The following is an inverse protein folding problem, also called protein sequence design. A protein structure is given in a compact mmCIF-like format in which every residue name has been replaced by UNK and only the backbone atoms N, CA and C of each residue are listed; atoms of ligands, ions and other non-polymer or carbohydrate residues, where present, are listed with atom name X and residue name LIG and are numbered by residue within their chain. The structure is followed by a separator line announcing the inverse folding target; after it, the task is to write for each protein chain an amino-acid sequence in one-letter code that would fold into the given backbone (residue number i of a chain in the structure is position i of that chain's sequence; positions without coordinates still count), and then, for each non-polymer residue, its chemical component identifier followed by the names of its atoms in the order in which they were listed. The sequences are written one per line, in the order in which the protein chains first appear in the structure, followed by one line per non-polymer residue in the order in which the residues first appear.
data_IF_929879134505
#
_entry.id   IF_929879134505
#
_cell.length_a   1.000
_cell.length_b   1.000
_cell.length_c   1.000
_cell.angle_alpha   90.00
_cell.angle_beta   90.00
_cell.angle_gamma   90.00
#
_symmetry.space_group_name_H-M   'P 1'
#
loop_
_entity.id
_entity.type
_entity.pdbx_description
1 polymer ?
#
# COMPACT_ATOMS: atom_id res chain seq x y z
N UNK A 1 3.34 -11.74 8.42
CA UNK A 1 3.34 -11.57 7.44
C UNK A 1 3.92 -10.07 6.70
N UNK A 2 4.10 -9.96 5.27
CA UNK A 2 4.65 -8.86 5.23
C UNK A 2 3.73 -8.26 3.73
N UNK A 3 3.34 -7.13 3.39
CA UNK A 3 2.58 -6.63 2.25
C UNK A 3 3.67 -5.33 1.94
N UNK A 4 3.99 -5.57 0.47
CA UNK A 4 4.47 -4.98 -0.62
C UNK A 4 3.62 -4.12 -1.40
N UNK A 5 3.51 -2.88 -0.98
CA UNK A 5 2.72 -2.04 -2.02
C UNK A 5 3.30 -1.20 -3.04
N UNK A 6 2.91 -1.05 -4.10
CA UNK A 6 3.24 -0.26 -5.19
C UNK A 6 2.65 1.23 -5.37
N UNK A 7 3.42 2.32 -5.18
CA UNK A 7 2.61 3.61 -5.29
C UNK A 7 2.94 4.34 -6.84
N UNK A 8 2.37 4.88 -7.46
CA UNK A 8 1.78 5.62 -8.65
C UNK A 8 2.12 4.45 -9.67
N UNK A 9 0.72 3.58 -9.57
CA UNK A 9 0.88 2.53 -10.17
C UNK A 9 -0.15 2.78 -11.69
N UNK A 10 -0.57 3.84 -11.59
CA UNK A 10 -2.10 3.98 -12.54
C UNK A 10 -1.82 5.66 -12.55
N UNK A 11 -1.31 5.36 -14.39
CA UNK A 11 -1.09 7.66 -14.05
C UNK A 11 -2.04 8.63 -14.14
N UNK A 12 -3.20 8.23 -13.70
CA UNK A 12 -4.40 9.19 -13.86
C UNK A 12 -4.08 9.66 -12.46
N UNK A 13 -3.32 8.72 -11.28
CA UNK A 13 -3.61 8.71 -9.88
C UNK A 13 -2.29 9.61 -9.83
N UNK A 14 -1.47 9.06 -10.38
CA UNK A 14 -0.19 9.65 -10.85
C UNK A 14 -0.82 11.66 -10.84
N UNK A 15 -1.25 11.85 -11.76
CA UNK A 15 -1.48 13.29 -12.39
C UNK A 15 -2.42 13.83 -11.19
N UNK A 16 -3.52 12.86 -10.70
CA UNK A 16 -4.02 13.40 -9.63
C UNK A 16 -3.11 13.95 -8.19
N UNK A 17 -2.35 13.43 -7.85
CA UNK A 17 -1.44 13.64 -6.57
C UNK A 17 -0.69 15.05 -7.02
N UNK A 18 -0.36 15.49 -8.56
CA UNK A 18 1.00 16.01 -9.07
C UNK A 18 2.27 15.68 -8.72
N UNK A 19 2.23 13.79 -9.33
CA UNK A 19 3.52 13.12 -9.36
C UNK A 19 3.70 13.01 -11.19
N UNK A 20 4.98 13.19 -10.83
CA UNK A 20 5.34 12.41 -12.48
C UNK A 20 5.21 10.89 -11.99
N UNK A 21 5.08 10.14 -13.16
CA UNK A 21 5.30 8.95 -13.17
C UNK A 21 6.27 8.23 -13.16
N UNK A 22 6.82 7.45 -12.06
CA UNK A 22 8.58 7.33 -11.85
C UNK A 22 8.97 6.23 -12.98
N UNK A 23 10.47 6.28 -12.97
CA UNK A 23 10.82 5.70 -14.20
C UNK A 23 10.97 3.95 -13.34
N UNK A 24 11.25 3.96 -11.77
CA UNK A 24 10.69 2.76 -11.44
C UNK A 24 9.67 2.48 -10.16
N UNK A 25 9.35 1.75 -9.62
CA UNK A 25 8.36 1.67 -8.92
C UNK A 25 8.92 2.13 -7.66
N UNK A 26 7.31 2.99 -7.00
CA UNK A 26 7.58 3.31 -5.66
C UNK A 26 7.36 2.23 -5.11
N UNK A 27 8.35 1.77 -4.08
CA UNK A 27 7.76 0.78 -2.94
C UNK A 27 7.85 0.71 -1.42
N UNK A 28 6.75 0.46 -0.90
CA UNK A 28 6.70 0.25 0.22
C UNK A 28 5.85 -0.62 0.97
N UNK A 29 6.03 -1.00 2.85
CA UNK A 29 5.23 -1.73 3.25
C UNK A 29 4.42 -1.90 4.37
N UNK A 30 3.83 -2.68 4.62
CA UNK A 30 2.67 -2.62 5.40
C UNK A 30 2.89 -3.93 6.58
N UNK A 31 3.09 -4.05 7.75
CA UNK A 31 3.28 -5.21 8.66
C UNK A 31 2.35 -5.56 8.76
N UNK A 32 2.35 -6.63 9.28
CA UNK A 32 1.27 -7.54 9.55
C UNK A 32 0.22 -6.94 10.41
N UNK A 33 0.83 -6.46 11.42
CA UNK A 33 -0.11 -5.47 12.18
C UNK A 33 -1.10 -4.33 11.41
N UNK A 34 -0.75 -3.99 10.35
CA UNK A 34 -1.77 -2.79 9.85
C UNK A 34 -3.12 -3.82 9.05
N UNK A 35 -3.33 -5.07 9.11
CA UNK A 35 -4.30 -6.02 9.01
C UNK A 35 -5.44 -5.85 9.61
N UNK A 36 -6.48 -5.16 8.77
CA UNK A 36 -7.68 -5.38 9.46
C UNK A 36 -8.56 -6.73 10.03
N UNK A 37 -8.96 -6.81 10.55
CA UNK A 37 -9.24 -7.92 10.82
C UNK A 37 -11.27 -7.68 10.88
N UNK A 38 -11.70 -8.81 10.58
CA UNK A 38 -13.49 -8.31 10.39
C UNK A 38 -14.09 -8.07 11.73
N UNK A 39 -13.31 -8.64 13.02
CA UNK A 39 -14.50 -8.05 14.25
C UNK A 39 -14.07 -6.84 14.99
N UNK A 40 -12.79 -6.57 14.25
CA UNK A 40 -12.38 -5.32 14.84
C UNK A 40 -13.25 -4.05 14.43
N UNK A 41 -13.90 -2.62 15.18
CA UNK A 41 -13.95 -1.72 14.69
C UNK A 41 -12.92 -0.98 14.08
N UNK A 42 -13.05 -0.01 13.05
CA UNK A 42 -12.16 0.37 12.11
C UNK A 42 -11.89 2.17 12.91
N UNK A 43 -10.90 2.07 13.29
CA UNK A 43 -10.77 3.86 13.91
C UNK A 43 -9.66 4.50 12.92
N UNK A 44 -9.93 5.85 12.56
CA UNK A 44 -9.15 6.81 12.24
C UNK A 44 -8.41 7.04 13.26
N UNK A 45 -7.59 7.25 13.29
CA UNK A 45 -6.25 7.71 14.10
C UNK A 45 -6.33 8.95 14.70
N UNK A 46 -6.62 9.87 15.97
CA UNK A 46 -6.29 11.05 16.24
C UNK A 46 -5.19 11.78 15.79
N UNK A 47 -4.14 11.29 15.23
CA UNK A 47 -3.04 12.23 14.35
C UNK A 47 -3.29 12.18 13.71
N UNK A 48 -3.69 12.49 12.38
CA UNK A 48 -4.74 13.12 11.70
C UNK A 48 -5.49 13.23 11.42
N UNK A 49 -5.78 14.26 10.43
CA UNK A 49 -7.20 14.90 10.10
C UNK A 49 -7.30 14.56 8.65
N UNK A 50 -7.17 13.62 7.97
CA UNK A 50 -7.01 13.08 6.49
C UNK A 50 -6.91 12.26 6.83
N UNK A 51 -8.31 10.69 6.02
CA UNK A 51 -7.57 9.82 6.12
C UNK A 51 -8.48 9.59 4.31
N UNK A 52 -7.51 9.13 3.48
CA UNK A 52 -8.18 8.15 2.42
C UNK A 52 -8.36 6.96 1.91
N UNK A 53 -9.03 6.44 0.92
CA UNK A 53 -9.17 4.83 1.24
C UNK A 53 -8.65 4.98 -0.60
N UNK A 54 -7.67 3.91 -0.55
CA UNK A 54 -6.95 3.62 -2.12
C UNK A 54 -7.44 2.23 -2.41
N UNK A 55 -8.09 2.23 -3.66
CA UNK A 55 -8.84 0.61 -3.81
C UNK A 55 -7.51 0.08 -5.18
N UNK A 56 -7.28 -1.10 -4.23
CA UNK A 56 -6.30 -1.99 -5.03
C UNK A 56 -6.78 -3.10 -5.26
N UNK A 57 -5.72 -3.76 -6.15
CA UNK A 57 -5.33 -5.06 -6.37
C UNK A 57 -4.62 -5.48 -5.51
N UNK A 58 -5.21 -6.80 -4.96
CA UNK A 58 -4.22 -7.72 -3.81
C UNK A 58 -3.50 -8.81 -4.45
N UNK A 59 -2.50 -9.19 -4.38
CA UNK A 59 -1.82 -10.47 -5.27
C UNK A 59 -1.51 -11.17 -3.76
N UNK A 60 -1.86 -12.68 -4.23
CA UNK A 60 -1.16 -13.88 -2.82
C UNK A 60 0.04 -14.26 -3.09
N UNK A 61 1.04 -13.85 -2.73
CA UNK A 61 2.32 -14.63 -2.95
C UNK A 61 2.42 -16.35 -2.54
N UNK A 62 2.41 -16.96 -3.79
CA UNK A 62 2.04 -18.63 -3.04
C UNK A 62 3.76 -19.45 -2.90
N UNK A 63 4.66 -18.89 -3.31
CA UNK A 63 6.04 -19.09 -3.36
C UNK A 63 7.04 -18.01 -2.87
N UNK A 64 8.50 -18.74 -2.64
CA UNK A 64 9.38 -18.13 -2.51
C UNK A 64 9.90 -17.93 -3.66
N UNK A 65 10.73 -16.87 -4.02
CA UNK A 65 11.45 -16.43 -4.76
C UNK A 65 12.52 -15.44 -5.06
N UNK A 66 13.26 -15.50 -5.60
CA UNK A 66 14.33 -13.62 -5.63
C UNK A 66 14.82 -14.18 -7.11
N UNK A 67 14.90 -12.62 -7.59
CA UNK A 67 15.49 -12.52 -9.24
C UNK A 67 15.13 -13.37 -9.70
N UNK A 68 13.58 -13.64 -9.68
CA UNK A 68 12.37 -14.42 -10.31
C UNK A 68 12.11 -13.60 -11.83
N UNK A 69 12.48 -14.28 -13.15
CA UNK A 69 12.92 -13.61 -14.54
C UNK A 69 10.99 -13.18 -14.72
N UNK A 70 10.35 -12.52 -15.42
CA UNK A 70 9.26 -12.08 -15.45
C UNK A 70 8.28 -12.89 -16.21
N UNK A 71 9.18 -13.96 -17.57
CA UNK A 71 8.22 -14.86 -17.81
C UNK A 71 7.86 -16.11 -16.60
N UNK A 72 8.26 -15.88 -15.81
CA UNK A 72 7.78 -16.93 -14.72
C UNK A 72 6.90 -16.24 -13.40
N UNK A 73 7.01 -14.96 -13.68
CA UNK A 73 6.28 -14.62 -12.48
C UNK A 73 4.67 -15.27 -12.39
N UNK A 74 3.91 -15.53 -13.15
CA UNK A 74 2.52 -16.18 -13.09
C UNK A 74 2.77 -17.31 -12.12
N UNK A 75 3.60 -17.70 -12.18
CA UNK A 75 3.94 -19.21 -11.27
C UNK A 75 4.02 -19.10 -9.63
N UNK A 76 4.09 -17.78 -9.15
CA UNK A 76 4.55 -17.25 -7.81
C UNK A 76 3.24 -16.76 -7.24
N UNK A 77 1.77 -16.86 -7.86
CA UNK A 77 0.29 -16.29 -7.02
C UNK A 77 -0.48 -17.31 -8.05
N UNK A 78 -1.22 -17.41 -7.40
CA UNK A 78 -3.02 -18.28 -7.72
C UNK A 78 -4.02 -16.90 -7.73
N UNK A 79 -4.01 -16.51 -6.56
CA UNK A 79 -4.96 -15.80 -5.96
C UNK A 79 -5.07 -14.41 -5.79
N UNK A 80 -5.87 -13.65 -6.65
CA UNK A 80 -6.32 -11.98 -6.60
C UNK A 80 -7.80 -11.94 -5.29
N UNK A 81 -7.25 -10.68 -4.70
CA UNK A 81 -8.60 -10.21 -4.42
C UNK A 81 -8.68 -8.67 -4.43
N UNK A 82 -9.42 -7.53 -3.98
CA UNK A 82 -9.34 -6.47 -3.72
C UNK A 82 -9.04 -6.25 -2.12
N UNK A 83 -8.74 -5.07 -2.10
CA UNK A 83 -7.94 -4.33 -1.04
C UNK A 83 -7.92 -2.86 -0.91
N UNK A 84 -8.48 -1.95 0.61
CA UNK A 84 -8.18 -0.91 0.66
C UNK A 84 -6.94 -0.66 1.59
N UNK A 85 -6.25 0.20 0.70
CA UNK A 85 -4.82 0.89 1.13
C UNK A 85 -5.13 2.16 2.03
N UNK A 86 -5.30 2.47 3.73
CA UNK A 86 -5.68 3.14 3.78
C UNK A 86 -5.07 4.26 4.08
N UNK A 87 -4.44 5.59 3.80
CA UNK A 87 -3.59 6.35 3.97
C UNK A 87 -3.95 7.56 5.01
N UNK A 88 -3.21 8.58 5.39
CA UNK A 88 -3.29 9.55 6.41
C UNK A 88 -2.42 10.72 5.51
N UNK A 89 -3.28 11.32 4.53
CA UNK A 89 -2.76 11.96 3.42
C UNK A 89 -1.63 13.00 4.24
N UNK A 90 -2.58 14.07 4.49
CA UNK A 90 -1.74 14.93 5.66
C UNK A 90 -0.62 14.78 5.94
N UNK A 91 -0.28 13.69 6.70
CA UNK A 91 0.84 12.88 7.14
C UNK A 91 1.83 12.46 6.03
N UNK A 92 1.44 12.13 5.09
CA UNK A 92 2.26 11.47 4.03
C UNK A 92 2.62 12.69 3.33
N UNK A 93 1.87 14.04 3.07
CA UNK A 93 2.59 15.08 2.14
C UNK A 93 3.61 15.85 2.84
N UNK A 94 3.27 15.69 4.41
CA UNK A 94 4.92 16.46 5.55
C UNK A 94 6.03 15.17 5.53
N UNK A 95 5.44 14.13 5.20
CA UNK A 95 6.51 13.18 5.24
C UNK A 95 7.50 13.41 4.18
N UNK A 96 6.76 12.97 2.98
CA UNK A 96 7.48 13.64 1.47
C UNK A 96 8.07 14.73 1.01
N UNK A 97 7.47 16.03 1.63
CA UNK A 97 7.88 17.04 1.42
C UNK A 97 9.71 16.90 2.00
N UNK A 98 9.72 16.45 3.69
CA UNK A 98 11.05 16.16 4.08
C UNK A 98 11.79 14.87 3.69
N UNK A 99 11.33 14.63 2.44
CA UNK A 99 12.49 13.24 2.23
C UNK A 99 11.81 12.28 3.48
N UNK A 100 11.30 11.65 4.34
CA UNK A 100 11.09 10.72 5.43
C UNK A 100 10.30 9.97 5.01
N UNK A 101 10.49 8.39 6.03
CA UNK A 101 10.15 7.45 5.63
C UNK A 101 8.41 7.23 5.18
N UNK A 102 7.47 6.65 4.73
CA UNK A 102 6.19 6.61 5.11
C UNK A 102 5.71 5.55 6.23
N UNK A 103 6.33 5.18 6.93
CA UNK A 103 5.24 4.20 7.76
C UNK A 103 4.41 4.75 8.95
N UNK A 104 4.50 6.20 9.50
CA UNK A 104 3.56 6.47 9.93
C UNK A 104 2.22 6.80 8.90
N UNK A 105 2.45 6.93 7.77
CA UNK A 105 0.81 7.45 7.05
C UNK A 105 0.54 6.08 6.44
N UNK A 106 1.26 5.17 6.25
CA UNK A 106 1.02 3.73 5.26
C UNK A 106 0.69 2.70 6.36
N UNK A 107 1.23 2.66 7.29
CA UNK A 107 1.73 1.33 8.23
C UNK A 107 0.71 1.18 9.32
N UNK A 108 0.09 2.66 9.34
CA UNK A 108 -0.60 2.58 10.84
C UNK A 108 -0.94 1.08 11.31
N UNK A 109 -2.03 0.85 12.16
CA UNK A 109 -2.64 -0.64 12.75
C UNK A 109 -3.97 -0.55 11.90
N UNK A 110 -4.79 -1.49 11.37
CA UNK A 110 -6.17 -1.24 10.34
C UNK A 110 -5.75 -0.76 8.98
N UNK A 111 -4.65 -0.27 8.67
CA UNK A 111 -4.46 0.36 7.28
C UNK A 111 -4.37 -0.74 6.41
N UNK A 112 -4.63 -1.86 6.15
CA UNK A 112 -4.91 -2.85 5.32
C UNK A 112 -6.18 -3.15 5.34
N UNK A 113 -7.19 -3.36 4.46
CA UNK A 113 -8.18 -4.22 3.90
C UNK A 113 -7.66 -5.25 3.40
N UNK A 114 -7.80 -6.40 3.31
CA UNK A 114 -8.05 -7.50 2.47
C UNK A 114 -9.12 -8.18 1.99
N UNK A 115 -9.72 -8.30 1.09
CA UNK A 115 -11.44 -8.94 1.10
C UNK A 115 -10.99 -10.90 0.21
#
# INVERSE_FOLDING_TARGET
MKIICIGRNYAAHAAELGNEVAAEPVIFMKPDSAVFRQRDAFYIPDWTNDVHYELEVVVRINRLGKNIEAKFAPKYFAEFTVGIDFTARDVQSALKAKGLPWEKAKAFDQSAVLG
#
